data_IF_697231324354
#
_entry.id   IF_697231324354
#
_cell.length_a   1.000
_cell.length_b   1.000
_cell.length_c   1.000
_cell.angle_alpha   90.00
_cell.angle_beta   90.00
_cell.angle_gamma   90.00
#
_symmetry.space_group_name_H-M   'P 1'
#
loop_
_entity.id
_entity.type
_entity.pdbx_description
1 polymer ?
#
# COMPACT_ATOMS: atom_id res chain seq x y z
N UNK A 1 -14.12 2.61 -12.15
CA UNK A 1 -13.89 3.35 -10.64
C UNK A 1 -12.43 2.73 -10.31
N UNK A 2 -11.60 3.34 -9.74
CA UNK A 2 -10.58 2.72 -9.03
C UNK A 2 -10.65 2.70 -7.71
N UNK A 3 -9.94 1.48 -7.06
CA UNK A 3 -10.19 1.25 -5.43
C UNK A 3 -8.79 1.31 -5.14
N UNK A 4 -8.34 1.67 -4.16
CA UNK A 4 -6.84 1.82 -3.40
C UNK A 4 -6.93 0.93 -2.02
N UNK A 5 -6.12 -0.32 -1.61
CA UNK A 5 -6.27 -1.07 -0.83
C UNK A 5 -5.30 -2.27 -0.48
N UNK A 6 -5.22 -2.48 0.93
CA UNK A 6 -4.25 -3.26 0.95
C UNK A 6 -4.77 -4.38 2.13
N UNK A 7 -3.96 -5.51 1.89
CA UNK A 7 -4.53 -6.96 2.87
C UNK A 7 -3.65 -7.33 3.54
N UNK A 8 -3.92 -8.31 4.66
CA UNK A 8 -3.05 -8.85 5.49
C UNK A 8 -3.28 -10.45 5.46
N UNK A 9 -2.85 -11.06 6.51
CA UNK A 9 -3.67 -12.35 6.70
C UNK A 9 -4.79 -12.45 7.76
N UNK A 10 -4.17 -11.35 8.24
CA UNK A 10 -5.41 -10.71 9.34
C UNK A 10 -6.61 -10.53 9.03
N UNK A 11 -6.79 -9.34 7.70
CA UNK A 11 -7.90 -9.10 7.01
C UNK A 11 -7.45 -8.43 6.13
N UNK A 12 -8.56 -7.34 5.78
CA UNK A 12 -8.14 -6.28 4.63
C UNK A 12 -8.26 -4.98 5.02
N UNK A 13 -7.46 -3.93 4.65
CA UNK A 13 -7.07 -2.35 5.44
C UNK A 13 -8.03 -1.59 4.59
N UNK A 14 -8.00 -0.34 5.05
CA UNK A 14 -8.81 0.48 4.21
C UNK A 14 -9.02 0.98 2.77
N UNK A 15 -10.37 0.42 2.23
CA UNK A 15 -10.47 0.64 1.17
C UNK A 15 -10.76 2.00 0.43
N UNK A 16 -9.78 2.72 -0.13
CA UNK A 16 -10.58 4.03 -0.46
C UNK A 16 -10.78 3.97 -1.77
N UNK A 17 -11.74 4.94 -2.19
CA UNK A 17 -12.34 4.95 -3.64
C UNK A 17 -11.38 6.00 -4.12
N UNK A 18 -11.01 5.98 -5.30
CA UNK A 18 -10.25 7.19 -5.93
C UNK A 18 -11.51 7.71 -6.78
N UNK A 19 -12.16 9.41 -7.13
CA UNK A 19 -13.14 9.76 -7.76
C UNK A 19 -12.47 9.42 -8.92
N UNK A 20 -13.28 9.20 -10.07
CA UNK A 20 -13.19 9.07 -11.00
C UNK A 20 -12.25 10.68 -11.92
N UNK A 21 -11.82 10.62 -13.06
CA UNK A 21 -11.26 11.53 -13.40
C UNK A 21 -9.95 12.11 -12.82
N UNK A 22 -9.87 11.60 -11.72
CA UNK A 22 -8.62 12.33 -11.11
C UNK A 22 -6.79 11.55 -11.18
N UNK A 23 -6.10 12.83 -11.54
CA UNK A 23 -4.75 12.49 -12.29
C UNK A 23 -4.48 11.91 -10.79
N UNK A 24 -4.13 11.16 -10.47
CA UNK A 24 -3.06 10.38 -9.77
C UNK A 24 -1.74 10.55 -9.61
N UNK A 25 -1.07 11.99 -9.33
CA UNK A 25 -0.02 12.01 -9.22
C UNK A 25 0.50 11.51 -7.58
N UNK A 26 2.38 11.58 -7.87
CA UNK A 26 2.55 11.54 -6.21
C UNK A 26 2.50 12.09 -5.06
N UNK A 27 1.81 13.32 -5.26
CA UNK A 27 1.38 14.18 -3.59
C UNK A 27 0.17 13.75 -3.34
N UNK A 28 -0.86 13.64 -4.48
CA UNK A 28 -2.24 12.89 -4.37
C UNK A 28 -2.28 11.50 -4.13
N UNK A 29 -1.52 10.45 -4.52
CA UNK A 29 -1.14 8.90 -3.88
C UNK A 29 -0.82 9.16 -2.55
N UNK A 30 0.26 9.83 -2.33
CA UNK A 30 1.00 10.18 -0.71
C UNK A 30 0.12 10.35 0.28
N UNK A 31 -0.99 11.87 0.13
CA UNK A 31 -2.00 12.38 0.82
C UNK A 31 -3.27 11.71 0.75
N UNK A 32 -3.43 10.90 -0.36
CA UNK A 32 -5.26 10.34 -0.22
C UNK A 32 -5.03 8.84 -0.40
N UNK A 33 -3.66 8.06 -0.40
CA UNK A 33 -4.03 6.87 -0.40
C UNK A 33 -2.74 6.43 0.37
N UNK A 34 -1.71 6.70 0.58
CA UNK A 34 -0.20 5.77 0.99
C UNK A 34 -0.48 6.47 2.69
N UNK A 35 -0.48 7.26 3.45
CA UNK A 35 -0.65 7.58 4.27
C UNK A 35 -2.27 7.67 5.29
N UNK A 36 -3.40 7.63 4.56
CA UNK A 36 -4.35 7.11 5.20
C UNK A 36 -4.61 5.61 5.57
N UNK A 37 -3.93 4.72 4.15
CA UNK A 37 -3.92 3.52 4.20
C UNK A 37 -2.68 2.87 5.54
N UNK A 38 -1.99 3.45 5.30
CA UNK A 38 -0.61 2.63 6.48
C UNK A 38 -0.70 3.78 7.85
N UNK A 39 -1.25 4.75 8.25
CA UNK A 39 -0.76 5.67 9.27
C UNK A 39 -2.14 4.77 9.90
N UNK A 40 -3.28 5.59 9.42
CA UNK A 40 -4.71 5.03 9.89
C UNK A 40 -4.95 3.20 9.89
N UNK A 41 -4.92 2.70 8.88
CA UNK A 41 -5.49 1.48 8.44
C UNK A 41 -4.59 0.35 8.91
N UNK A 42 -2.84 0.31 8.78
CA UNK A 42 -1.94 -0.25 9.95
C UNK A 42 -2.47 -0.26 11.40
N UNK A 43 -2.67 1.04 12.04
CA UNK A 43 -3.31 1.47 13.35
C UNK A 43 -4.61 1.07 13.62
N UNK A 44 -5.31 0.29 13.00
CA UNK A 44 -6.79 -0.04 13.03
C UNK A 44 -6.64 -1.08 13.14
N UNK A 45 -5.84 -2.22 12.19
CA UNK A 45 -6.08 -3.69 11.84
C UNK A 45 -4.84 -4.01 12.98
N UNK A 46 -3.89 -3.87 13.69
CA UNK A 46 -2.67 -3.93 14.10
C UNK A 46 -2.82 -3.91 15.93
N UNK A 47 -3.19 -2.47 15.94
CA UNK A 47 -3.28 -1.95 17.21
C UNK A 47 -1.57 -1.82 17.90
N UNK A 48 -1.61 -2.36 18.71
CA UNK A 48 -0.05 -2.31 19.55
C UNK A 48 0.98 -3.21 18.71
N UNK A 49 0.68 -4.16 17.65
CA UNK A 49 1.53 -4.90 17.13
C UNK A 49 1.82 -4.04 15.64
N UNK A 50 1.62 -2.75 15.32
CA UNK A 50 1.73 -2.03 14.49
C UNK A 50 3.14 -2.11 13.90
N UNK A 51 4.45 -2.01 14.73
CA UNK A 51 5.76 -1.52 14.71
C UNK A 51 6.25 -2.78 14.34
N UNK A 52 5.48 -3.96 14.35
CA UNK A 52 5.89 -5.26 13.31
C UNK A 52 5.97 -5.31 11.85
N UNK A 53 5.25 -4.80 11.07
CA UNK A 53 4.47 -4.46 10.06
C UNK A 53 5.15 -4.28 8.63
N UNK A 54 5.61 -5.49 7.80
CA UNK A 54 6.06 -5.07 6.75
C UNK A 54 5.17 -4.58 5.15
N UNK A 55 5.72 -3.69 4.60
CA UNK A 55 4.86 -3.44 3.80
C UNK A 55 4.93 -3.14 2.40
N UNK A 56 4.69 -4.75 1.63
CA UNK A 56 5.24 -4.80 0.50
C UNK A 56 4.27 -4.40 -0.61
N UNK A 57 4.27 -3.23 -1.57
CA UNK A 57 3.63 -2.70 -2.69
C UNK A 57 4.55 -2.52 -3.70
N UNK A 58 3.43 -2.21 -4.78
CA UNK A 58 4.60 -2.86 -6.34
C UNK A 58 5.09 -1.90 -6.48
N UNK A 59 5.91 -1.44 -7.68
CA UNK A 59 7.08 -0.50 -7.76
C UNK A 59 6.20 0.18 -9.18
N UNK A 60 5.40 0.79 -8.61
CA UNK A 60 4.61 1.91 -9.62
C UNK A 60 5.10 3.30 -9.67
N UNK A 61 5.21 3.90 -10.68
CA UNK A 61 6.07 5.38 -10.68
C UNK A 61 5.60 6.47 -9.87
N UNK A 62 4.55 6.17 -9.63
CA UNK A 62 4.20 7.07 -7.84
C UNK A 62 4.92 6.54 -6.30
N UNK A 63 5.39 5.48 -6.61
CA UNK A 63 5.63 4.43 -5.00
C UNK A 63 7.26 4.52 -5.70
N UNK A 64 7.79 5.41 -6.63
CA UNK A 64 9.60 5.09 -6.57
C UNK A 64 10.06 6.78 -6.67
N UNK A 65 8.15 7.71 -6.66
CA UNK A 65 8.95 8.91 -6.45
C UNK A 65 10.15 9.25 -5.10
N UNK A 66 10.76 10.27 -5.01
CA UNK A 66 11.85 10.38 -4.25
C UNK A 66 10.52 10.91 -2.82
N UNK A 67 9.56 11.53 -2.83
CA UNK A 67 8.55 11.98 -1.87
C UNK A 67 8.10 10.37 -1.28
N UNK A 68 7.81 9.41 -2.02
CA UNK A 68 7.65 8.01 -1.39
C UNK A 68 8.52 7.78 -0.14
N UNK A 69 10.39 7.35 -0.96
CA UNK A 69 11.38 7.19 0.08
C UNK A 69 11.64 7.95 0.68
N UNK A 70 11.13 9.10 0.60
CA UNK A 70 11.47 10.18 2.17
C UNK A 70 10.35 9.70 3.17
N UNK A 71 9.24 9.37 2.88
CA UNK A 71 8.15 8.91 3.86
C UNK A 71 8.59 7.82 4.21
N UNK A 72 8.67 7.01 3.53
CA UNK A 72 9.33 5.44 4.20
C UNK A 72 10.35 5.54 4.83
N UNK A 73 11.16 6.50 4.51
CA UNK A 73 12.70 6.54 5.82
C UNK A 73 11.53 7.36 7.23
N UNK A 74 10.84 8.03 7.06
CA UNK A 74 10.31 8.71 8.19
C UNK A 74 8.77 7.79 8.88
N UNK A 75 8.17 7.40 8.13
CA UNK A 75 7.38 6.67 8.41
C UNK A 75 8.13 5.50 9.44
N UNK A 76 9.24 4.77 8.98
CA UNK A 76 9.83 3.52 10.05
C UNK A 76 10.64 4.27 10.57
N UNK A 77 11.46 5.26 10.74
CA UNK A 77 11.48 6.34 12.54
C UNK A 77 10.15 6.68 13.10
N UNK A 78 9.27 7.68 13.10
CA UNK A 78 8.08 7.39 13.73
C UNK A 78 7.36 6.44 13.88
N UNK A 79 7.13 5.48 13.58
CA UNK A 79 6.40 3.81 13.67
C UNK A 79 6.91 2.93 13.85
N UNK A 80 8.20 2.68 13.60
CA UNK A 80 8.62 1.28 13.03
C UNK A 80 7.99 0.34 11.81
N UNK A 81 6.97 1.02 11.32
CA UNK A 81 6.60 -0.01 10.08
C UNK A 81 7.43 0.16 8.81
N UNK A 82 7.87 -0.61 8.53
CA UNK A 82 8.91 -0.95 7.47
C UNK A 82 8.32 -1.11 6.22
N UNK A 83 8.33 -0.32 4.95
CA UNK A 83 8.24 -0.23 3.71
C UNK A 83 9.45 -0.92 2.91
N UNK A 84 9.04 -2.35 2.61
CA UNK A 84 9.89 -2.99 1.74
C UNK A 84 10.80 -1.91 0.54
N UNK A 85 11.79 -2.03 0.54
CA UNK A 85 12.38 -1.35 -0.47
C UNK A 85 12.00 -2.26 -2.56
N UNK A 86 11.55 -1.08 -3.08
CA UNK A 86 11.37 -1.54 -4.30
C UNK A 86 12.08 -2.62 -4.96
N UNK A 87 13.83 -2.41 -4.57
CA UNK A 87 14.99 -3.15 -5.13
C UNK A 87 15.32 -4.51 -4.67
N UNK A 88 14.05 -5.26 -3.45
CA UNK A 88 13.69 -6.35 -3.23
C UNK A 88 12.75 -7.16 -3.55
N UNK A 89 12.21 -6.56 -4.23
CA UNK A 89 10.74 -6.94 -4.84
C UNK A 89 11.15 -7.36 -6.34
N UNK A 90 11.23 -8.19 -7.05
CA UNK A 90 11.12 -8.74 -8.40
C UNK A 90 9.98 -7.96 -9.23
N UNK A 91 10.53 -7.21 -10.23
CA UNK A 91 9.97 -6.42 -11.48
C UNK A 91 9.17 -6.91 -12.13
N UNK A 92 7.45 -6.90 -12.48
CA UNK A 92 6.60 -7.19 -13.43
C UNK A 92 6.67 -8.67 -12.80
N UNK A 93 6.54 -8.59 -11.26
CA UNK A 93 6.08 -10.13 -11.21
C UNK A 93 4.36 -10.23 -10.44
N UNK A 94 3.59 -10.27 -10.61
CA UNK A 94 2.18 -10.03 -10.42
C UNK A 94 2.06 -11.92 -9.20
N UNK A 95 2.64 -12.61 -9.40
CA UNK A 95 2.66 -13.92 -8.76
C UNK A 95 3.21 -13.79 -7.46
N UNK A 96 4.25 -12.72 -7.14
CA UNK A 96 4.72 -12.60 -6.07
C UNK A 96 3.83 -11.57 -5.20
N UNK A 97 3.01 -11.04 -5.57
CA UNK A 97 1.67 -10.23 -4.83
C UNK A 97 0.60 -10.87 -4.41
N UNK A 98 0.43 -10.76 -3.07
CA UNK A 98 -0.48 -11.47 -2.42
C UNK A 98 -2.16 -10.77 -3.12
N UNK A 99 -1.72 -9.23 -3.62
CA UNK A 99 -2.95 -8.34 -3.95
C UNK A 99 -3.13 -8.98 -5.45
N UNK A 100 -2.34 -8.94 -6.04
CA UNK A 100 -2.56 -9.39 -7.57
C UNK A 100 -2.89 -10.69 -8.03
N UNK A 101 -2.22 -12.07 -7.17
CA UNK A 101 -2.79 -13.41 -7.96
C UNK A 101 -3.53 -13.67 -6.82
N UNK A 102 -4.12 -13.11 -6.06
CA UNK A 102 -5.29 -13.65 -4.67
C UNK A 102 -6.70 -12.34 -4.58
N UNK A 103 -6.00 -11.10 -4.24
CA UNK A 103 -6.67 -10.20 -3.88
C UNK A 103 -7.51 -10.01 -4.84
N UNK A 104 -7.24 -9.13 -6.20
CA UNK A 104 -7.88 -8.76 -6.88
C UNK A 104 -8.23 -10.21 -8.38
N UNK A 105 -7.60 -10.75 -7.94
CA UNK A 105 -8.41 -12.63 -9.17
C UNK A 105 -9.46 -12.71 -8.26
N UNK A 106 -10.11 -12.83 -6.82
CA UNK A 106 -10.84 -12.93 -6.80
C UNK A 106 -12.08 -11.89 -6.55
N UNK A 107 -11.42 -11.37 -6.21
CA UNK A 107 -12.34 -9.70 -6.75
C UNK A 107 -13.31 -9.81 -7.69
N UNK A 108 -12.19 -10.34 -8.85
CA UNK A 108 -12.58 -10.22 -10.73
C UNK A 108 -13.58 -11.30 -11.04
N UNK A 109 -13.64 -12.59 -10.07
CA UNK A 109 -14.14 -14.16 -10.66
C UNK A 109 -15.48 -13.39 -9.35
N UNK A 110 -15.75 -13.11 -8.35
CA UNK A 110 -17.21 -12.70 -7.61
C UNK A 110 -18.06 -11.29 -8.17
N UNK A 111 -17.51 -10.36 -8.60
CA UNK A 111 -18.09 -9.54 -9.45
C UNK A 111 -18.77 -9.57 -11.02
#
# INVERSE_FOLDING_TARGET
>A
MMVAGALSGVGVLLLIRVPPKVKVNAQYYMDQVLRPLLEDGIAQLYGEDSAKVFVHHNAARSDTARLTEQYAKDLQVRSEITIIKNTEIPAESPDVSPRDFFGFGFLTETL
#
